data_IF_584386162333
#
_entry.id   IF_584386162333
#
_cell.length_a   1.000
_cell.length_b   1.000
_cell.length_c   1.000
_cell.angle_alpha   90.00
_cell.angle_beta   90.00
_cell.angle_gamma   90.00
#
_symmetry.space_group_name_H-M   'P 1'
#
loop_
_entity.id
_entity.type
_entity.pdbx_description
1 polymer ?
#
# COMPACT_ATOMS: atom_id res chain seq x y z
N UNK A 1 -52.05 24.19 -56.90
CA UNK A 1 -52.14 23.74 -55.39
C UNK A 1 -51.07 23.23 -54.69
N UNK A 2 -50.95 24.33 -54.40
CA UNK A 2 -49.43 24.56 -53.21
C UNK A 2 -49.80 23.93 -51.66
N UNK A 3 -48.64 23.02 -51.70
CA UNK A 3 -48.33 22.42 -50.25
C UNK A 3 -47.18 22.92 -49.85
N UNK A 4 -47.45 23.72 -48.62
CA UNK A 4 -46.47 24.66 -47.75
C UNK A 4 -46.09 23.39 -46.58
N UNK A 5 -44.90 23.57 -46.96
CA UNK A 5 -44.14 22.65 -46.12
C UNK A 5 -43.66 23.36 -44.58
N UNK A 6 -44.46 23.00 -43.54
CA UNK A 6 -43.99 23.35 -41.94
C UNK A 6 -42.94 22.84 -41.66
N UNK A 7 -42.01 23.54 -41.66
CA UNK A 7 -40.49 23.11 -40.74
C UNK A 7 -41.04 23.20 -38.82
N UNK A 8 -40.78 22.35 -38.45
CA UNK A 8 -40.97 22.51 -37.07
C UNK A 8 -39.50 22.89 -36.27
N UNK A 9 -39.00 23.74 -36.10
CA UNK A 9 -37.81 24.20 -34.99
C UNK A 9 -38.20 23.85 -33.85
N UNK A 10 -37.33 22.70 -33.77
CA UNK A 10 -36.69 22.00 -32.00
C UNK A 10 -35.55 22.50 -31.59
N UNK A 11 -35.96 23.01 -30.96
CA UNK A 11 -35.08 24.61 -29.69
C UNK A 11 -34.69 23.22 -28.86
N UNK A 12 -33.71 22.34 -28.83
CA UNK A 12 -33.18 21.83 -27.76
C UNK A 12 -32.74 22.62 -27.12
N UNK A 13 -32.90 22.92 -25.85
CA UNK A 13 -32.79 23.85 -24.31
C UNK A 13 -32.02 23.20 -24.11
N UNK A 14 -30.39 23.03 -23.83
CA UNK A 14 -29.66 22.76 -23.08
C UNK A 14 -29.81 23.29 -21.83
N UNK A 15 -29.90 22.75 -20.48
CA UNK A 15 -30.36 23.00 -19.65
C UNK A 15 -28.74 22.89 -18.85
N UNK A 16 -27.63 23.87 -19.11
CA UNK A 16 -26.35 23.51 -18.01
C UNK A 16 -26.85 23.18 -16.64
N UNK A 17 -26.41 22.39 -16.36
CA UNK A 17 -26.64 21.69 -14.91
C UNK A 17 -25.14 22.76 -14.78
N UNK A 18 -25.03 23.94 -13.95
CA UNK A 18 -23.99 24.09 -12.96
C UNK A 18 -23.75 23.34 -11.76
N UNK A 19 -22.80 22.15 -12.11
CA UNK A 19 -22.29 21.74 -10.95
C UNK A 19 -20.96 22.17 -10.83
N UNK A 20 -21.61 22.61 -9.12
CA UNK A 20 -20.98 23.82 -8.87
C UNK A 20 -19.44 23.01 -8.56
N UNK A 21 -18.33 23.02 -9.48
CA UNK A 21 -17.27 22.29 -8.67
C UNK A 21 -16.93 22.66 -6.99
N UNK A 22 -17.44 22.13 -6.20
CA UNK A 22 -16.93 22.53 -4.93
C UNK A 22 -15.41 22.61 -4.72
N UNK A 23 -14.85 24.11 -5.06
CA UNK A 23 -13.63 23.83 -4.39
C UNK A 23 -13.06 23.02 -3.86
N UNK A 24 -12.18 22.57 -4.77
CA UNK A 24 -10.94 20.69 -4.44
C UNK A 24 -10.67 21.81 -3.17
N UNK A 25 -10.69 20.61 -2.02
CA UNK A 25 -10.25 20.92 -0.46
C UNK A 25 -8.88 20.25 -0.51
N UNK A 26 -8.13 19.84 -1.72
CA UNK A 26 -7.20 19.03 -2.09
C UNK A 26 -6.18 20.11 -2.93
N UNK A 27 -5.02 20.17 -2.79
CA UNK A 27 -4.20 21.07 -2.85
C UNK A 27 -3.25 20.49 -3.05
N UNK A 28 -2.41 20.45 -4.44
CA UNK A 28 -0.80 19.87 -4.60
C UNK A 28 0.15 21.19 -4.06
N UNK A 29 1.18 21.27 -3.19
CA UNK A 29 2.00 22.37 -2.40
C UNK A 29 3.40 22.08 -2.62
N UNK A 30 3.77 21.01 -3.08
CA UNK A 30 5.15 20.05 -3.35
C UNK A 30 5.34 19.00 -4.74
N UNK A 31 6.16 19.61 -5.39
CA UNK A 31 6.51 18.04 -6.38
C UNK A 31 7.89 18.62 -6.53
N UNK A 32 8.87 17.43 -6.10
CA UNK A 32 10.08 17.38 -6.10
C UNK A 32 10.53 16.22 -7.00
N UNK A 33 11.83 16.19 -7.65
CA UNK A 33 12.28 15.13 -8.46
C UNK A 33 13.60 14.26 -7.39
N UNK A 34 13.10 13.51 -6.67
CA UNK A 34 13.96 12.93 -5.78
C UNK A 34 14.93 12.27 -6.49
N UNK A 35 15.24 11.05 -7.50
CA UNK A 35 16.13 10.65 -8.91
C UNK A 35 15.34 11.01 -10.20
N UNK A 36 16.25 12.05 -11.40
CA UNK A 36 16.11 11.87 -12.47
C UNK A 36 16.13 10.59 -13.19
N UNK A 37 16.44 9.51 -12.75
CA UNK A 37 17.20 7.98 -13.56
C UNK A 37 16.54 7.15 -12.72
N UNK A 38 15.67 6.87 -11.98
CA UNK A 38 15.34 5.59 -11.13
C UNK A 38 14.63 4.42 -12.48
N UNK A 39 14.73 3.50 -11.53
CA UNK A 39 14.75 2.25 -12.17
C UNK A 39 13.58 1.92 -13.00
N UNK A 40 13.55 1.40 -13.87
CA UNK A 40 12.40 0.44 -14.90
C UNK A 40 13.05 -0.71 -15.30
N UNK A 41 12.48 -2.20 -15.28
CA UNK A 41 13.04 -3.16 -15.20
C UNK A 41 12.55 -3.74 -16.91
N UNK A 42 13.57 -4.16 -17.41
CA UNK A 42 13.85 -4.66 -18.83
C UNK A 42 15.29 -5.05 -19.69
N UNK A 43 16.10 -5.10 -18.80
CA UNK A 43 17.25 -4.99 -19.77
C UNK A 43 17.41 -6.83 -19.68
N UNK A 44 17.04 -7.67 -21.06
CA UNK A 44 17.54 -8.54 -20.68
C UNK A 44 18.63 -9.43 -20.07
N UNK A 45 19.95 -8.78 -19.85
CA UNK A 45 20.31 -9.70 -19.07
C UNK A 45 20.75 -10.09 -18.06
N UNK A 46 19.18 -9.24 -16.70
CA UNK A 46 18.57 -9.58 -15.42
C UNK A 46 17.27 -10.84 -16.26
N UNK A 47 17.39 -11.33 -17.01
CA UNK A 47 16.58 -12.00 -17.08
C UNK A 47 15.09 -11.37 -17.87
N UNK A 48 13.65 -12.21 -17.55
CA UNK A 48 12.48 -12.09 -17.90
C UNK A 48 12.11 -10.85 -16.92
N UNK A 49 10.47 -10.11 -17.59
CA UNK A 49 10.62 -9.10 -16.92
C UNK A 49 9.16 -9.77 -15.67
N UNK A 50 9.15 -10.47 -15.02
CA UNK A 50 8.13 -10.73 -13.89
C UNK A 50 7.32 -9.33 -13.40
N UNK A 51 6.09 -9.91 -13.74
CA UNK A 51 4.70 -8.67 -13.22
C UNK A 51 4.82 -7.46 -13.76
N UNK A 52 6.12 -6.66 -13.85
CA UNK A 52 6.14 -5.36 -13.84
C UNK A 52 6.87 -4.72 -14.89
N UNK A 53 7.20 -3.78 -15.56
CA UNK A 53 8.19 -2.91 -15.95
C UNK A 53 8.62 -1.77 -14.90
N UNK A 54 8.35 -1.91 -14.20
CA UNK A 54 8.56 -0.58 -12.68
C UNK A 54 8.68 -1.77 -11.78
N UNK A 55 9.94 -0.96 -10.94
CA UNK A 55 10.14 -1.29 -9.43
C UNK A 55 10.03 -0.97 -8.01
N UNK A 56 10.12 1.00 -8.25
CA UNK A 56 9.68 1.43 -7.53
C UNK A 56 8.07 2.83 -7.52
N UNK A 57 7.96 2.40 -6.04
CA UNK A 57 6.41 2.88 -6.49
C UNK A 57 5.41 2.25 -6.37
N UNK A 58 5.41 0.48 -5.99
CA UNK A 58 4.98 -0.63 -6.40
C UNK A 58 3.86 -0.71 -4.74
N UNK A 59 2.15 -0.18 -5.23
CA UNK A 59 1.59 0.02 -4.02
C UNK A 59 1.41 -1.35 -3.09
N UNK A 60 1.64 -2.70 -3.69
CA UNK A 60 1.71 -3.91 -2.50
C UNK A 60 2.41 -3.95 -2.36
N UNK A 61 2.75 -4.18 -0.79
CA UNK A 61 3.67 -4.70 -0.64
C UNK A 61 4.78 -3.99 -0.13
N UNK A 62 5.05 -2.47 -0.50
CA UNK A 62 6.15 -1.32 0.16
C UNK A 62 5.77 -0.73 0.45
N UNK A 63 6.66 -0.64 1.46
CA UNK A 63 6.58 0.63 2.65
C UNK A 63 8.12 1.37 2.17
N UNK A 64 8.35 2.33 1.70
CA UNK A 64 9.72 2.73 1.56
C UNK A 64 9.67 4.36 1.79
N UNK A 65 8.76 5.52 1.83
CA UNK A 65 8.61 6.67 2.10
C UNK A 65 7.71 6.41 3.86
N UNK A 66 8.60 7.43 4.54
CA UNK A 66 8.76 7.66 6.06
C UNK A 66 9.13 8.83 6.53
N UNK A 67 8.43 9.21 6.67
CA UNK A 67 8.87 11.08 7.50
C UNK A 67 8.95 10.91 9.60
N UNK A 68 9.80 11.24 10.04
CA UNK A 68 10.25 11.37 11.19
C UNK A 68 11.38 12.78 11.60
N UNK A 69 10.95 13.32 12.69
CA UNK A 69 11.85 13.99 13.24
C UNK A 69 12.25 15.09 11.78
N UNK A 70 10.83 15.43 11.47
CA UNK A 70 11.06 17.00 10.30
C UNK A 70 11.69 16.63 9.34
N UNK A 71 11.94 15.10 8.85
CA UNK A 71 12.66 14.70 7.57
C UNK A 71 11.90 13.59 7.13
N UNK A 72 11.94 13.67 5.45
CA UNK A 72 11.19 12.22 4.98
C UNK A 72 12.37 11.45 4.25
N UNK A 73 12.11 10.33 4.94
CA UNK A 73 13.25 9.46 4.00
C UNK A 73 12.32 8.31 2.89
N UNK A 74 13.07 8.33 1.98
CA UNK A 74 12.93 7.07 0.58
C UNK A 74 13.66 6.34 0.65
N UNK A 75 13.11 4.49 0.38
CA UNK A 75 14.13 4.02 -0.60
C UNK A 75 14.06 3.36 -1.82
N UNK A 76 14.20 3.27 -2.83
CA UNK A 76 14.40 2.83 -4.44
C UNK A 76 15.54 2.64 -4.91
N UNK A 77 15.43 2.07 -5.54
CA UNK A 77 16.60 1.79 -6.68
C UNK A 77 16.73 2.61 -7.78
N UNK A 78 17.78 3.04 -8.80
CA UNK A 78 18.50 3.86 -8.95
C UNK A 78 18.86 3.28 -10.41
N UNK A 79 18.75 3.89 -11.52
CA UNK A 79 19.24 3.47 -12.72
C UNK A 79 20.21 2.40 -12.80
N UNK A 80 21.23 2.39 -12.24
CA UNK A 80 22.37 1.73 -12.10
C UNK A 80 22.25 0.76 -11.23
N UNK A 81 20.79 -0.10 -10.75
CA UNK A 81 20.06 -0.62 -9.93
C UNK A 81 20.89 -0.71 -9.07
N UNK A 82 21.38 0.36 -8.32
CA UNK A 82 21.30 0.39 -6.58
C UNK A 82 20.70 0.24 -5.37
N UNK A 83 20.79 -0.10 -4.76
CA UNK A 83 20.12 0.11 -3.41
C UNK A 83 20.41 1.83 -2.86
N UNK A 84 19.36 2.35 -2.83
CA UNK A 84 19.12 3.80 -2.42
C UNK A 84 18.42 4.35 -1.42
N UNK A 85 18.95 5.13 -0.68
CA UNK A 85 18.22 6.16 0.31
C UNK A 85 18.18 7.23 0.30
N UNK A 86 17.22 7.95 0.16
CA UNK A 86 17.08 9.93 -0.09
C UNK A 86 16.63 10.28 1.22
N UNK A 87 16.98 11.30 1.82
CA UNK A 87 16.69 12.08 2.62
C UNK A 87 15.91 13.61 2.45
N UNK A 88 15.26 14.34 3.01
CA UNK A 88 14.93 15.45 2.59
C UNK A 88 14.75 16.39 4.05
N UNK A 89 15.00 17.54 4.10
CA UNK A 89 14.20 18.19 5.70
C UNK A 89 12.82 19.19 5.08
N UNK A 90 11.81 18.78 5.60
CA UNK A 90 10.85 19.08 5.64
C UNK A 90 10.17 20.47 5.63
N UNK A 91 9.66 21.01 4.93
CA UNK A 91 8.02 20.75 3.92
C UNK A 91 9.53 20.64 2.40
N UNK A 92 10.11 21.58 2.41
CA UNK A 92 10.40 21.56 1.37
C UNK A 92 12.94 21.62 0.77
N UNK A 93 12.74 21.01 1.84
CA UNK A 93 14.44 20.67 1.72
C UNK A 93 14.44 20.43 0.58
N UNK A 94 15.69 20.17 -0.05
CA UNK A 94 16.56 19.23 -1.10
C UNK A 94 16.97 17.73 -0.57
N UNK A 95 16.54 17.18 -1.85
CA UNK A 95 16.99 15.47 -1.83
C UNK A 95 18.74 15.64 -1.32
N UNK A 96 19.29 14.89 -0.20
CA UNK A 96 20.25 14.46 0.12
C UNK A 96 20.35 12.66 -0.41
N UNK A 97 21.10 12.03 -1.53
CA UNK A 97 21.08 10.70 -1.71
C UNK A 97 22.13 9.98 -1.04
N UNK A 98 21.86 9.01 -0.74
CA UNK A 98 22.94 7.73 -0.25
C UNK A 98 22.88 6.55 -1.85
N UNK A 99 23.69 6.28 -2.30
CA UNK A 99 23.70 4.78 -3.12
C UNK A 99 24.62 4.14 -2.27
N UNK A 100 24.18 2.76 -2.16
CA UNK A 100 25.27 1.88 -1.81
C UNK A 100 25.95 0.97 -3.08
N UNK A 101 27.45 1.10 -3.19
CA UNK A 101 27.89 0.12 -4.42
C UNK A 101 28.16 -1.14 -3.89
N UNK A 102 27.84 -1.52 -2.90
CA UNK A 102 28.18 -3.02 -2.02
C UNK A 102 27.14 -3.94 -2.73
N UNK A 103 25.79 -3.22 -3.27
CA UNK A 103 24.73 -4.07 -3.74
C UNK A 103 24.49 -3.65 -5.07
N UNK A 104 24.46 -4.63 -5.95
CA UNK A 104 23.39 -4.24 -7.31
C UNK A 104 22.05 -5.24 -7.19
N UNK A 105 21.06 -4.60 -7.60
CA UNK A 105 19.75 -5.77 -8.16
C UNK A 105 20.29 -6.55 -9.29
N UNK A 106 20.17 -7.45 -9.74
CA UNK A 106 20.16 -8.52 -10.81
C UNK A 106 19.00 -9.01 -10.90
N UNK A 107 17.45 -8.71 -10.81
CA UNK A 107 16.59 -9.61 -11.51
C UNK A 107 15.74 -8.38 -12.06
N UNK A 108 14.61 -8.56 -12.97
CA UNK A 108 13.63 -8.38 -13.54
C UNK A 108 12.61 -8.67 -12.66
N UNK A 109 12.26 -8.91 -11.44
CA UNK A 109 10.94 -9.13 -10.77
C UNK A 109 10.78 -8.05 -10.01
N UNK A 110 9.53 -7.88 -10.52
CA UNK A 110 9.07 -6.17 -9.99
C UNK A 110 8.40 -6.86 -7.96
N UNK A 111 8.41 -7.92 -7.71
CA UNK A 111 7.60 -7.99 -6.41
C UNK A 111 9.48 -7.47 -5.36
N UNK A 112 10.62 -7.72 -5.87
CA UNK A 112 11.69 -7.36 -4.92
C UNK A 112 11.70 -5.67 -4.53
N UNK A 113 10.78 -5.29 -4.04
CA UNK A 113 10.70 -3.50 -3.88
C UNK A 113 11.56 -3.78 -2.59
N UNK A 114 11.84 -1.84 -2.13
CA UNK A 114 12.97 -2.05 -1.02
C UNK A 114 11.55 -1.32 -0.33
N UNK A 115 11.80 -1.76 1.10
CA UNK A 115 11.46 -1.23 2.52
C UNK A 115 11.82 -0.86 3.35
N UNK A 116 11.30 0.46 4.11
CA UNK A 116 11.99 1.13 5.11
C UNK A 116 11.42 1.27 6.14
N UNK A 117 11.86 1.62 7.54
CA UNK A 117 11.53 2.04 8.67
C UNK A 117 12.60 2.65 9.72
N UNK A 118 11.78 3.54 10.14
CA UNK A 118 12.61 4.09 11.51
C UNK A 118 12.29 4.00 12.60
N UNK A 119 13.13 3.39 13.98
CA UNK A 119 12.37 3.29 14.95
C UNK A 119 12.74 4.52 15.87
N UNK A 120 11.87 5.21 16.34
CA UNK A 120 11.48 6.42 16.96
C UNK A 120 12.34 5.91 18.16
N UNK A 121 12.58 5.29 19.15
CA UNK A 121 13.32 4.91 20.33
C UNK A 121 14.89 5.28 20.32
N UNK A 122 15.76 4.53 19.24
CA UNK A 122 16.88 4.85 19.05
C UNK A 122 17.40 5.37 17.84
N UNK A 123 16.44 5.97 17.19
CA UNK A 123 16.45 6.45 15.59
C UNK A 123 17.37 5.53 14.71
N UNK A 124 17.11 4.72 14.72
CA UNK A 124 17.81 3.71 13.55
C UNK A 124 17.16 3.87 12.66
N UNK A 125 17.60 3.59 10.94
CA UNK A 125 16.72 3.34 10.05
C UNK A 125 17.49 2.04 9.29
N UNK A 126 16.21 1.04 9.17
CA UNK A 126 16.12 -0.35 8.68
C UNK A 126 16.20 -0.07 7.12
N UNK A 127 16.64 -0.92 6.54
CA UNK A 127 16.30 -1.19 5.24
C UNK A 127 16.37 -2.80 4.55
N UNK A 128 15.26 -2.90 4.19
CA UNK A 128 15.11 -4.68 3.69
C UNK A 128 15.07 -4.73 2.01
N UNK A 129 15.54 -5.42 1.03
CA UNK A 129 15.33 -4.99 -0.39
C UNK A 129 15.36 -6.15 -0.77
N UNK A 130 14.98 -6.58 -2.22
CA UNK A 130 15.44 -7.81 -2.96
C UNK A 130 14.80 -9.04 -2.63
N UNK A 131 13.22 -8.91 -2.38
CA UNK A 131 12.91 -10.08 -1.84
C UNK A 131 11.43 -10.29 -2.53
N UNK A 132 11.86 -11.82 -3.26
CA UNK A 132 11.04 -13.06 -3.82
C UNK A 132 11.07 -14.03 -3.85
N UNK A 133 11.29 -14.89 -2.28
CA UNK A 133 11.57 -16.35 -1.43
C UNK A 133 13.33 -16.27 -1.92
N UNK A 134 13.51 -14.87 -1.72
CA UNK A 134 15.29 -14.66 -1.49
C UNK A 134 16.13 -14.58 -0.28
N UNK A 135 16.95 -15.06 -0.15
CA UNK A 135 17.79 -14.73 1.27
C UNK A 135 17.89 -13.24 1.63
N UNK A 136 17.33 -12.99 2.67
CA UNK A 136 17.01 -11.79 3.54
C UNK A 136 18.46 -11.04 3.40
N UNK A 137 18.02 -9.54 2.59
CA UNK A 137 19.46 -8.57 2.23
C UNK A 137 18.17 -7.26 3.14
N UNK A 138 19.57 -7.22 4.15
CA UNK A 138 18.93 -6.47 5.19
C UNK A 138 20.28 -5.26 5.48
N UNK A 139 19.89 -4.37 5.82
CA UNK A 139 20.91 -2.89 6.68
C UNK A 139 20.54 -2.38 7.60
N UNK A 140 20.94 -1.50 8.53
CA UNK A 140 20.29 -0.79 9.38
C UNK A 140 21.36 0.62 9.47
N UNK A 141 21.12 1.41 9.90
CA UNK A 141 21.56 2.61 10.17
C UNK A 141 22.78 2.82 11.76
N UNK A 142 23.52 3.11 11.89
CA UNK A 142 23.55 3.77 13.64
C UNK A 142 22.90 4.61 14.18
N UNK A 143 22.56 4.19 15.39
CA UNK A 143 21.61 5.02 16.32
C UNK A 143 21.69 6.26 16.26
N UNK A 144 20.64 6.98 16.15
CA UNK A 144 20.45 8.26 16.14
C UNK A 144 20.65 9.32 15.11
N UNK A 145 20.64 8.25 14.23
CA UNK A 145 20.89 8.99 12.50
C UNK A 145 19.81 9.87 12.07
N UNK A 146 18.25 9.15 12.60
CA UNK A 146 16.99 9.67 12.11
C UNK A 146 16.44 10.41 13.38
N UNK A 147 17.03 10.05 14.69
CA UNK A 147 16.41 11.27 15.91
C UNK A 147 17.67 12.71 15.80
N UNK A 148 18.51 12.47 15.12
CA UNK A 148 19.32 13.92 15.18
C UNK A 148 19.57 14.24 13.66
N UNK A 149 19.24 14.28 12.95
CA UNK A 149 19.43 14.41 11.58
C UNK A 149 19.83 15.68 10.91
N UNK A 150 19.70 17.14 11.88
CA UNK A 150 20.02 18.49 11.52
C UNK A 150 22.09 18.00 11.78
N UNK A 151 22.42 16.94 12.61
CA UNK A 151 23.62 17.20 12.84
C UNK A 151 24.31 15.89 12.11
N UNK A 152 23.42 15.31 11.48
CA UNK A 152 24.33 13.95 10.99
C UNK A 152 24.80 13.94 9.41
N UNK A 153 26.03 13.91 9.42
CA UNK A 153 26.42 14.02 8.03
C UNK A 153 25.97 12.61 7.22
N UNK A 154 25.12 12.80 6.18
CA UNK A 154 24.63 12.01 5.01
C UNK A 154 25.27 11.43 4.48
N UNK A 155 25.62 9.69 4.47
CA UNK A 155 27.08 9.26 3.93
C UNK A 155 26.41 7.69 4.06
N UNK A 156 27.03 6.73 3.10
CA UNK A 156 27.07 5.13 3.63
C UNK A 156 27.74 4.87 4.52
N UNK A 157 28.68 5.36 5.00
CA UNK A 157 29.47 4.65 6.56
C UNK A 157 28.55 4.32 7.81
N UNK A 158 27.37 5.37 7.53
CA UNK A 158 26.50 5.21 8.32
C UNK A 158 25.55 3.95 9.04
N UNK A 159 25.47 3.19 7.68
CA UNK A 159 24.85 1.85 7.62
C UNK A 159 25.74 1.16 7.51
N UNK A 160 25.36 -0.20 8.71
CA UNK A 160 26.12 -1.40 8.47
C UNK A 160 25.89 -1.96 7.32
N UNK A 161 26.93 -3.07 7.07
CA UNK A 161 26.92 -4.20 5.71
C UNK A 161 25.70 -5.04 5.68
N UNK A 162 25.29 -5.54 4.74
CA UNK A 162 24.19 -6.19 4.27
C UNK A 162 24.14 -7.30 4.67
N UNK A 163 22.72 -7.94 5.47
CA UNK A 163 22.99 -9.02 6.65
C UNK A 163 21.98 -9.70 6.06
N UNK A 164 21.75 -11.33 6.33
CA UNK A 164 21.36 -12.02 6.12
C UNK A 164 19.87 -13.15 6.76
N UNK A 165 20.12 -12.83 7.91
CA UNK A 165 19.69 -12.91 9.49
C UNK A 165 19.22 -11.99 10.61
N UNK A 166 18.49 -11.99 10.95
CA UNK A 166 17.67 -11.23 12.12
C UNK A 166 18.40 -11.93 13.21
N UNK A 167 18.25 -12.77 13.67
CA UNK A 167 19.15 -13.52 14.70
C UNK A 167 20.33 -14.23 14.52
N UNK A 168 21.10 -14.47 15.14
CA UNK A 168 22.34 -14.95 14.58
C UNK A 168 22.74 -16.44 14.17
N UNK A 169 22.73 -16.54 13.15
CA UNK A 169 22.90 -18.58 12.69
C UNK A 169 21.83 -18.92 12.63
N UNK A 170 20.71 -17.67 11.66
CA UNK A 170 19.30 -18.61 11.63
C UNK A 170 18.92 -17.40 10.07
N UNK A 171 19.67 -17.71 8.93
CA UNK A 171 19.42 -17.16 8.10
C UNK A 171 17.85 -17.43 7.53
N UNK A 172 17.21 -16.40 6.98
CA UNK A 172 15.98 -16.73 6.45
C UNK A 172 15.66 -16.33 4.96
N UNK A 173 14.93 -16.87 4.63
CA UNK A 173 14.39 -16.13 3.08
C UNK A 173 13.06 -15.75 3.20
N UNK A 174 12.92 -14.77 2.92
CA UNK A 174 11.49 -13.86 2.74
C UNK A 174 11.14 -13.32 1.44
N UNK A 175 9.77 -13.20 1.25
CA UNK A 175 9.02 -11.86 0.70
C UNK A 175 8.29 -10.52 1.17
N UNK A 176 8.55 -9.85 0.60
CA UNK A 176 7.41 -8.58 0.92
C UNK A 176 7.90 -8.25 2.68
N UNK A 177 8.89 -7.87 2.69
CA UNK A 177 9.15 -6.86 4.46
C UNK A 177 8.23 -5.95 4.04
N UNK A 178 8.08 -5.35 5.42
CA UNK A 178 6.91 -4.34 5.92
C UNK A 178 8.04 -3.97 7.13
N UNK A 179 7.94 -3.03 7.66
CA UNK A 179 8.05 -2.05 8.85
C UNK A 179 7.39 -1.22 9.29
N UNK A 180 6.96 -1.30 10.14
CA UNK A 180 5.94 -0.17 11.33
C UNK A 180 6.62 0.05 12.69
N UNK A 181 6.03 1.48 12.72
CA UNK A 181 6.27 1.97 14.13
C UNK A 181 5.48 1.28 15.36
N UNK A 182 5.80 0.92 16.71
CA UNK A 182 4.82 0.79 17.52
C UNK A 182 4.17 1.84 18.35
N UNK A 183 2.99 1.97 18.70
CA UNK A 183 2.68 3.08 20.08
C UNK A 183 3.51 2.78 20.89
N UNK A 184 4.32 2.32 21.84
CA UNK A 184 5.55 1.86 22.40
C UNK A 184 6.85 2.85 21.96
N UNK A 185 7.36 3.03 20.81
CA UNK A 185 8.28 3.93 20.32
C UNK A 185 8.85 2.99 19.48
N UNK A 186 8.94 1.60 19.63
CA UNK A 186 9.26 0.58 18.86
C UNK A 186 9.33 0.31 17.50
N UNK A 187 9.64 -0.92 17.05
CA UNK A 187 9.83 -1.12 15.40
C UNK A 187 9.19 -2.32 15.28
N UNK A 188 8.19 -2.94 14.20
CA UNK A 188 8.07 -4.24 13.70
C UNK A 188 8.79 -4.60 12.68
N UNK A 189 8.57 -5.34 12.66
CA UNK A 189 9.09 -6.14 11.33
C UNK A 189 7.94 -7.46 10.51
N UNK A 190 7.68 -7.16 9.90
CA UNK A 190 6.69 -8.40 9.28
C UNK A 190 7.08 -8.88 7.89
N UNK A 191 7.34 -10.04 7.27
CA UNK A 191 7.73 -10.60 5.87
C UNK A 191 7.06 -11.98 5.95
N UNK A 192 6.48 -12.44 4.74
CA UNK A 192 6.34 -13.44 4.30
C UNK A 192 7.23 -14.72 4.24
N UNK A 193 7.04 -15.68 5.11
CA UNK A 193 8.35 -17.44 5.14
C UNK A 193 6.87 -17.95 3.73
N UNK A 194 7.72 -18.95 3.32
CA UNK A 194 7.10 -19.87 2.02
C UNK A 194 6.51 -19.08 1.20
N UNK A 195 5.99 -19.29 -0.21
CA UNK A 195 5.57 -19.38 -1.26
C UNK A 195 4.45 -18.68 -1.95
N UNK A 196 3.80 -18.32 -2.97
CA UNK A 196 2.25 -17.87 -3.20
C UNK A 196 1.40 -18.49 -2.71
N UNK A 197 0.80 -19.44 -2.22
CA UNK A 197 -0.45 -20.17 -1.72
C UNK A 197 0.49 -21.29 -1.22
N UNK A 198 1.42 -21.24 -0.34
CA UNK A 198 2.33 -21.90 0.73
C UNK A 198 2.77 -20.76 1.45
N UNK A 199 2.46 -19.69 1.91
CA UNK A 199 3.33 -18.64 2.45
C UNK A 199 2.00 -18.18 3.86
N UNK A 200 3.04 -18.25 5.01
CA UNK A 200 2.74 -17.44 6.53
C UNK A 200 3.38 -16.40 6.53
N UNK A 201 2.21 -15.42 7.47
CA UNK A 201 3.27 -13.97 7.66
C UNK A 201 4.21 -14.13 9.09
N UNK A 202 5.26 -13.86 9.27
CA UNK A 202 5.89 -13.36 10.39
C UNK A 202 5.60 -12.15 11.05
N UNK A 203 6.07 -12.06 12.51
CA UNK A 203 6.24 -10.88 12.78
C UNK A 203 7.19 -11.04 14.06
N UNK A 204 8.47 -9.76 13.87
CA UNK A 204 9.30 -9.56 14.86
C UNK A 204 9.34 -8.61 15.24
N UNK A 205 9.79 -7.81 16.63
CA UNK A 205 10.04 -7.09 17.33
C UNK A 205 11.43 -6.75 17.19
N UNK A 206 11.82 -5.35 17.05
CA UNK A 206 12.75 -4.61 17.25
C UNK A 206 13.13 -4.08 18.95
N UNK A 207 14.00 -4.53 19.62
CA UNK A 207 14.58 -4.08 20.68
C UNK A 207 15.66 -3.04 20.79
N UNK A 208 15.15 -1.34 20.98
CA UNK A 208 16.07 -0.59 20.78
C UNK A 208 16.88 -0.84 21.38
N UNK A 209 17.47 -1.11 22.97
CA UNK A 209 18.00 -1.33 24.19
C UNK A 209 19.40 -2.23 23.29
N UNK A 210 18.69 -3.42 23.23
CA UNK A 210 19.82 -4.22 22.69
C UNK A 210 20.20 -4.15 20.85
N UNK A 211 19.63 -3.69 20.36
CA UNK A 211 19.45 -3.44 18.93
C UNK A 211 19.29 -4.63 18.37
N UNK A 212 18.65 -5.69 18.79
CA UNK A 212 18.15 -6.97 18.11
C UNK A 212 16.89 -7.05 17.81
N UNK A 213 16.56 -7.97 16.92
CA UNK A 213 15.31 -8.62 16.53
C UNK A 213 15.00 -9.75 17.45
N UNK A 214 13.62 -9.88 17.89
CA UNK A 214 13.25 -10.64 18.99
C UNK A 214 11.94 -11.08 19.02
N UNK A 215 11.10 -11.88 19.45
CA UNK A 215 10.19 -12.44 19.72
C UNK A 215 9.40 -12.87 18.06
N UNK A 216 10.50 -13.54 17.48
CA UNK A 216 9.87 -14.28 15.89
C UNK A 216 8.62 -15.26 16.37
N UNK A 217 7.38 -14.13 15.56
CA UNK A 217 5.95 -15.64 15.60
C UNK A 217 5.36 -15.45 14.61
N UNK A 218 4.36 -16.25 14.32
CA UNK A 218 3.78 -16.61 13.11
C UNK A 218 2.15 -15.92 13.55
N UNK A 219 1.58 -14.79 12.16
CA UNK A 219 0.16 -14.41 12.79
C UNK A 219 -0.57 -14.71 12.08
N UNK A 220 -0.91 -15.65 10.75
CA UNK A 220 -1.18 -16.25 9.97
C UNK A 220 -1.11 -17.71 9.45
N UNK A 221 -1.85 -18.53 9.32
CA UNK A 221 -2.20 -19.96 8.66
C UNK A 221 -1.97 -20.30 7.45
N UNK A 222 -1.03 -20.85 6.49
CA UNK A 222 -1.18 -21.25 5.31
C UNK A 222 -2.36 -22.67 5.44
N UNK A 223 -2.96 -23.07 6.59
CA UNK A 223 -3.57 -24.38 5.75
C UNK A 223 -4.83 -24.15 6.97
N UNK A 224 -5.68 -25.47 6.11
CA UNK A 224 -7.17 -25.15 6.10
C UNK A 224 -7.46 -25.93 4.84
N UNK A 225 -8.93 -26.20 4.27
CA UNK A 225 -9.53 -26.66 3.20
C UNK A 225 -10.46 -25.71 2.35
N UNK A 226 -10.58 -25.10 1.08
CA UNK A 226 -11.12 -24.04 0.66
C UNK A 226 -11.06 -24.83 -0.68
N UNK A 227 -12.60 -25.75 -1.28
CA UNK A 227 -12.56 -26.59 -2.31
C UNK A 227 -11.50 -27.82 -2.34
N UNK A 228 -10.65 -27.76 -3.05
CA UNK A 228 -9.92 -28.90 -3.27
C UNK A 228 -8.09 -28.17 -2.96
N UNK A 229 -8.08 -26.90 -2.30
CA UNK A 229 -6.88 -26.63 -1.79
C UNK A 229 -7.12 -27.25 -0.66
N UNK A 230 -5.53 -27.50 0.28
CA UNK A 230 -5.42 -27.84 1.30
C UNK A 230 -4.39 -26.05 2.04
N UNK A 231 -3.96 -25.60 1.11
CA UNK A 231 -2.76 -24.85 1.43
C UNK A 231 -3.33 -23.37 0.99
N UNK A 232 -2.68 -22.15 1.52
CA UNK A 232 -3.18 -21.02 1.13
C UNK A 232 -1.96 -19.92 1.19
N UNK A 233 -2.11 -18.30 1.01
CA UNK A 233 -1.36 -17.65 1.83
C UNK A 233 -2.08 -16.25 2.07
N UNK A 234 -2.16 -15.51 2.81
CA UNK A 234 -2.64 -14.20 3.11
C UNK A 234 -1.98 -13.62 1.94
N UNK A 235 -2.56 -12.17 2.26
CA UNK A 235 -2.07 -11.31 1.51
C UNK A 235 -2.97 -10.17 2.07
N UNK A 236 -1.87 -9.33 3.23
CA UNK A 236 -2.53 -7.56 4.12
C UNK A 236 -2.99 -7.05 3.10
N UNK A 237 -3.80 -5.73 3.50
CA UNK A 237 -4.25 -5.05 2.85
C UNK A 237 -3.39 -3.52 3.66
N UNK A 238 -3.10 -4.00 5.13
CA UNK A 238 -1.68 -3.15 5.61
C UNK A 238 -2.31 -3.87 6.97
N UNK A 239 -0.93 -3.32 8.18
CA UNK A 239 -1.10 -3.07 9.62
C UNK A 239 -1.07 -1.99 9.75
N UNK A 240 -2.10 -1.20 10.53
CA UNK A 240 -1.94 -0.27 11.37
C UNK A 240 -2.86 -0.39 12.90
N UNK A 241 -1.91 0.63 12.99
CA UNK A 241 -2.44 1.01 14.59
C UNK A 241 -3.26 2.82 14.91
N UNK A 242 -4.47 1.91 15.27
CA UNK A 242 -5.09 3.07 15.96
C UNK A 242 -4.59 4.06 17.22
N UNK A 243 -5.69 4.85 17.53
CA UNK A 243 -5.37 6.07 18.82
C UNK A 243 -5.44 5.15 19.59
N UNK A 244 -6.19 4.33 19.69
CA UNK A 244 -6.56 3.33 21.13
C UNK A 244 -5.18 2.27 21.20
N UNK A 245 -4.19 2.49 20.67
CA UNK A 245 -3.21 1.67 20.39
C UNK A 245 -3.08 -0.29 19.50
N UNK A 246 -4.54 0.12 19.32
CA UNK A 246 -4.92 -1.31 18.35
C UNK A 246 -4.39 -1.28 17.29
N UNK A 247 -3.32 -2.39 17.16
CA UNK A 247 -3.09 -3.29 15.84
C UNK A 247 -3.97 -3.88 15.21
N UNK A 248 -4.53 -3.37 13.75
CA UNK A 248 -5.84 -3.89 13.05
C UNK A 248 -4.92 -4.44 11.77
N UNK A 249 -5.02 -5.41 11.39
CA UNK A 249 -4.80 -6.30 10.06
C UNK A 249 -6.70 -6.90 9.14
N UNK A 250 -6.34 -6.00 8.26
CA UNK A 250 -7.47 -6.64 6.48
C UNK A 250 -6.17 -7.54 5.55
N UNK A 251 -6.86 -8.74 5.34
CA UNK A 251 -6.41 -9.25 3.95
C UNK A 251 -7.36 -9.92 3.11
N UNK A 252 -6.65 -10.52 2.58
CA UNK A 252 -7.36 -11.56 1.46
C UNK A 252 -6.84 -12.68 1.25
N UNK A 253 -7.47 -13.85 1.21
CA UNK A 253 -6.57 -15.32 0.78
C UNK A 253 -6.18 -15.61 -0.60
N UNK A 254 -5.14 -16.30 -1.47
CA UNK A 254 -5.11 -17.11 -2.30
C UNK A 254 -4.47 -18.34 -2.03
N UNK A 255 -5.21 -19.08 -2.59
CA UNK A 255 -4.72 -20.62 -2.53
C UNK A 255 -3.68 -21.52 -3.38
N UNK A 256 -3.52 -21.04 -4.34
CA UNK A 256 -2.32 -21.17 -5.71
C UNK A 256 -1.59 -20.14 -5.63
N UNK A 257 -0.94 -20.41 -6.97
CA UNK A 257 0.28 -19.18 -7.35
C UNK A 257 -0.84 -18.48 -8.25
N UNK A 258 -1.50 -19.05 -9.23
CA UNK A 258 -2.22 -19.07 -10.27
C UNK A 258 -3.62 -18.28 -9.63
N UNK A 259 -4.33 -19.21 -8.70
CA UNK A 259 -5.69 -18.86 -8.49
C UNK A 259 -6.29 -17.63 -8.11
N UNK A 260 -7.31 -16.95 -8.53
CA UNK A 260 -7.64 -15.73 -7.87
C UNK A 260 -7.73 -15.67 -6.52
N UNK A 261 -8.20 -14.27 -5.81
CA UNK A 261 -8.04 -14.11 -4.43
C UNK A 261 -9.36 -14.17 -3.92
N UNK A 262 -9.62 -14.27 -2.70
CA UNK A 262 -11.19 -14.52 -2.15
C UNK A 262 -11.16 -13.97 -0.79
N UNK A 263 -12.36 -13.68 -0.33
CA UNK A 263 -12.78 -13.70 1.02
C UNK A 263 -11.79 -11.87 1.27
N UNK A 264 -12.70 -11.12 2.16
CA UNK A 264 -12.16 -9.77 2.99
C UNK A 264 -12.11 -10.62 4.32
N UNK A 265 -10.74 -10.53 4.97
CA UNK A 265 -10.82 -11.37 6.69
C UNK A 265 -10.63 -10.17 6.91
N UNK A 266 -10.69 -10.17 8.73
CA UNK A 266 -9.92 -9.06 9.56
C UNK A 266 -9.46 -9.75 10.93
N UNK A 267 -8.76 -9.09 11.37
CA UNK A 267 -8.61 -9.26 12.99
C UNK A 267 -7.81 -8.38 13.75
N UNK A 268 -7.76 -8.08 15.23
CA UNK A 268 -6.71 -6.72 16.14
C UNK A 268 -5.95 -7.63 17.27
N UNK A 269 -5.13 -6.94 17.64
CA UNK A 269 -4.56 -6.95 18.65
C UNK A 269 -4.37 -6.03 19.42
N UNK A 270 -4.49 -6.48 20.83
CA UNK A 270 -4.27 -5.24 21.94
C UNK A 270 -3.14 -5.02 22.70
N UNK A 271 -1.89 -5.98 22.06
CA UNK A 271 -0.78 -6.07 22.79
C UNK A 271 0.48 -6.26 21.61
N UNK A 272 0.30 -5.53 20.75
CA UNK A 272 1.13 -5.16 19.68
C UNK A 272 1.62 -6.61 18.90
N UNK A 273 0.40 -7.15 18.86
CA UNK A 273 0.32 -8.26 17.78
C UNK A 273 0.84 -10.02 18.45
N UNK A 274 0.93 -9.90 19.63
CA UNK A 274 1.21 -11.30 20.61
C UNK A 274 0.42 -11.57 20.82
N UNK A 275 -1.29 -11.26 20.77
CA UNK A 275 -2.39 -12.46 20.53
C UNK A 275 -2.71 -11.48 19.71
N UNK A 276 -3.66 -12.54 18.76
CA UNK A 276 -4.78 -11.47 17.81
C UNK A 276 -5.98 -12.26 17.84
N UNK A 277 -7.30 -11.15 18.42
CA UNK A 277 -8.67 -11.16 18.80
C UNK A 277 -9.82 -11.01 17.34
N UNK A 278 -10.72 -11.74 17.08
CA UNK A 278 -11.43 -11.73 15.79
C UNK A 278 -12.74 -10.62 16.00
N UNK A 279 -13.30 -10.24 15.10
CA UNK A 279 -14.08 -9.08 15.06
C UNK A 279 -15.17 -9.12 16.23
N UNK A 280 -15.34 -10.19 17.05
CA UNK A 280 -16.11 -9.70 17.99
C UNK A 280 -15.21 -9.69 19.48
N UNK A 281 -14.27 -9.97 19.23
CA UNK A 281 -13.22 -9.62 20.58
C UNK A 281 -12.45 -10.88 21.02
N UNK A 282 -12.88 -11.90 20.59
CA UNK A 282 -12.60 -13.21 21.28
C UNK A 282 -11.39 -13.77 20.86
N UNK A 283 -10.19 -14.21 21.54
CA UNK A 283 -8.62 -14.70 21.10
C UNK A 283 -8.67 -15.76 20.22
N UNK A 284 -7.89 -15.70 18.99
CA UNK A 284 -7.72 -16.82 18.45
C UNK A 284 -6.96 -17.75 18.64
N UNK A 285 -7.58 -18.87 18.69
CA UNK A 285 -6.37 -20.11 18.87
C UNK A 285 -5.05 -20.46 18.22
N UNK A 286 -4.28 -19.61 18.26
CA UNK A 286 -3.23 -19.56 17.48
C UNK A 286 -2.89 -18.78 16.36
N UNK A 287 -2.40 -18.62 15.10
CA UNK A 287 -2.57 -18.10 13.93
C UNK A 287 -3.81 -18.08 13.26
N UNK A 288 -3.95 -17.07 12.87
CA UNK A 288 -5.31 -16.81 12.24
C UNK A 288 -5.85 -17.66 10.76
N UNK A 289 -5.90 -18.66 10.96
CA UNK A 289 -6.17 -19.74 9.87
C UNK A 289 -7.55 -19.65 8.97
N UNK A 290 -7.90 -20.12 8.13
CA UNK A 290 -9.47 -19.46 7.20
C UNK A 290 -10.26 -20.36 8.15
N UNK A 291 -10.43 -21.17 8.83
CA UNK A 291 -11.78 -21.27 9.46
C UNK A 291 -11.55 -20.73 11.18
N UNK A 292 -10.87 -19.69 11.11
CA UNK A 292 -10.53 -19.06 12.65
C UNK A 292 -12.19 -18.61 12.94
N UNK A 293 -12.33 -18.56 13.60
CA UNK A 293 -14.40 -18.04 14.12
C UNK A 293 -14.01 -16.39 13.92
N UNK A 294 -15.17 -15.95 13.53
CA UNK A 294 -15.19 -14.66 13.29
C UNK A 294 -14.33 -13.85 12.81
N UNK A 295 -13.48 -13.77 11.95
CA UNK A 295 -12.79 -12.92 10.93
C UNK A 295 -12.75 -12.41 9.85
N UNK A 296 -14.11 -13.77 9.08
CA UNK A 296 -14.28 -13.06 7.91
C UNK A 296 -15.62 -11.87 8.34
N UNK A 297 -15.04 -10.89 7.14
CA UNK A 297 -16.03 -9.66 7.26
C UNK A 297 -16.84 -10.16 6.16
N UNK A 298 -16.75 -10.81 5.00
CA UNK A 298 -17.58 -10.68 3.86
C UNK A 298 -16.81 -11.73 3.17
N UNK A 299 -17.66 -12.57 2.01
CA UNK A 299 -17.30 -13.61 1.55
C UNK A 299 -17.24 -12.92 0.10
N UNK A 300 -15.83 -13.40 -0.67
CA UNK A 300 -15.84 -12.38 -1.93
C UNK A 300 -15.36 -13.73 -2.94
N UNK A 301 -16.37 -14.29 -3.72
CA UNK A 301 -15.86 -15.58 -4.25
C UNK A 301 -14.67 -15.63 -5.38
N UNK A 302 -13.91 -16.15 -5.53
CA UNK A 302 -13.10 -16.29 -6.81
C UNK A 302 -13.58 -15.61 -8.23
N UNK A 303 -14.63 -15.41 -8.71
CA UNK A 303 -15.58 -15.55 -9.82
C UNK A 303 -15.43 -13.79 -10.10
N UNK A 304 -15.46 -12.97 -8.68
CA UNK A 304 -15.38 -11.95 -9.16
C UNK A 304 -13.48 -11.25 -9.41
N UNK A 305 -13.22 -11.68 -9.07
CA UNK A 305 -11.28 -11.30 -9.57
C UNK A 305 -11.01 -9.89 -8.60
N UNK A 306 -11.07 -10.52 -7.34
CA UNK A 306 -10.59 -9.28 -6.28
C UNK A 306 -9.05 -9.57 -6.35
N UNK A 307 -8.49 -8.37 -6.13
CA UNK A 307 -7.39 -8.04 -6.13
C UNK A 307 -6.42 -8.55 -4.62
N UNK A 308 -5.55 -8.58 -4.71
CA UNK A 308 -4.67 -8.68 -3.58
C UNK A 308 -3.92 -7.51 -3.13
N UNK A 309 -3.83 -7.05 -1.70
CA UNK A 309 -3.07 -5.81 -1.15
C UNK A 309 -3.72 -4.48 -1.80
N UNK A 310 -4.72 -4.38 -1.04
CA UNK A 310 -4.81 -2.57 -1.23
C UNK A 310 -4.46 -1.81 -0.25
N UNK A 311 -5.14 -1.14 0.42
CA UNK A 311 -5.14 -0.26 1.92
C UNK A 311 -6.08 -0.12 2.53
N UNK A 312 -5.87 0.20 3.59
CA UNK A 312 -7.03 0.22 4.88
C UNK A 312 -6.17 1.83 5.84
N UNK A 313 -6.84 2.14 7.22
CA UNK A 313 -6.84 3.27 7.51
C UNK A 313 -7.46 2.93 8.71
N UNK A 314 -7.33 3.61 9.97
CA UNK A 314 -8.17 3.54 11.23
C UNK A 314 -8.44 5.36 11.47
N UNK A 315 -9.84 5.13 11.86
CA UNK A 315 -10.32 6.76 11.80
C UNK A 315 -10.27 7.14 13.56
N UNK A 316 -10.55 7.78 14.25
CA UNK A 316 -9.90 8.82 15.25
C UNK A 316 -10.82 8.00 16.35
N UNK A 317 -11.73 7.11 16.29
CA UNK A 317 -12.42 5.91 17.22
C UNK A 317 -11.66 4.76 17.07
N UNK A 318 -10.92 4.66 16.23
CA UNK A 318 -10.22 3.38 16.40
C UNK A 318 -10.84 2.07 15.50
N UNK A 319 -11.60 2.95 14.21
CA UNK A 319 -12.26 1.98 13.28
C UNK A 319 -11.92 1.55 12.45
N UNK A 320 -11.43 0.65 11.73
CA UNK A 320 -11.08 0.27 10.76
C UNK A 320 -11.71 0.48 8.84
N UNK A 321 -10.81 1.29 8.12
CA UNK A 321 -11.37 1.71 7.07
C UNK A 321 -10.59 0.10 6.05
N UNK A 322 -11.30 -0.31 4.46
CA UNK A 322 -10.51 -0.91 4.19
C UNK A 322 -11.10 -1.02 2.60
N UNK A 323 -10.17 -0.52 1.65
CA UNK A 323 -11.10 -0.59 0.32
C UNK A 323 -10.50 -1.43 -0.73
N UNK A 324 -11.06 -2.38 -1.22
CA UNK A 324 -10.61 -3.52 -1.98
C UNK A 324 -11.75 -3.35 -3.33
N UNK A 325 -11.04 -4.03 -4.46
CA UNK A 325 -10.93 -3.80 -5.72
C UNK A 325 -11.77 -5.28 -6.33
N UNK A 326 -12.81 -5.25 -6.24
CA UNK A 326 -13.25 -7.14 -7.09
C UNK A 326 -14.51 -6.30 -8.16
N UNK A 327 -15.38 -7.05 -8.70
CA UNK A 327 -16.24 -7.14 -9.44
C UNK A 327 -17.67 -7.68 -8.61
N UNK A 328 -18.63 -7.34 -8.85
CA UNK A 328 -20.19 -7.43 -8.38
C UNK A 328 -21.00 -8.26 -9.81
N UNK A 329 -21.89 -8.99 -9.09
CA UNK A 329 -23.00 -8.87 -10.28
C UNK A 329 -23.59 -7.96 -11.15
N UNK A 330 -23.64 -6.54 -10.49
CA UNK A 330 -24.40 -5.47 -11.11
C UNK A 330 -22.80 -4.95 -12.25
N UNK A 331 -21.59 -4.96 -12.16
CA UNK A 331 -20.81 -4.26 -12.55
C UNK A 331 -20.97 -5.18 -13.91
N UNK A 332 -20.92 -6.66 -13.56
CA UNK A 332 -20.52 -7.63 -14.19
C UNK A 332 -21.42 -7.51 -15.36
N UNK A 333 -22.77 -7.27 -15.40
CA UNK A 333 -24.42 -7.55 -16.13
C UNK A 333 -24.39 -6.31 -16.70
N UNK A 334 -23.97 -4.93 -16.04
CA UNK A 334 -23.79 -3.66 -16.83
C UNK A 334 -22.74 -3.76 -17.99
N UNK A 335 -21.80 -4.01 -18.20
CA UNK A 335 -20.75 -4.83 -19.39
C UNK A 335 -21.09 -5.68 -19.83
N UNK A 336 -22.11 -6.84 -19.70
CA UNK A 336 -22.17 -7.79 -20.33
C UNK A 336 -21.51 -9.14 -19.93
N UNK A 337 -20.98 -9.12 -19.09
CA UNK A 337 -19.99 -10.29 -18.61
C UNK A 337 -20.84 -11.03 -17.23
N UNK A 338 -20.30 -12.13 -16.92
CA UNK A 338 -21.16 -13.24 -15.91
C UNK A 338 -19.84 -12.99 -14.90
N UNK A 339 -20.16 -13.91 -13.89
CA UNK A 339 -18.85 -14.02 -13.03
C UNK A 339 -18.00 -15.45 -13.07
N UNK A 340 -16.93 -15.22 -13.70
CA UNK A 340 -15.85 -16.50 -13.88
C UNK A 340 -14.67 -15.91 -13.42
N UNK A 341 -14.10 -17.91 -13.43
CA UNK A 341 -12.35 -17.87 -12.94
C UNK A 341 -11.50 -17.41 -13.57
N UNK A 342 -11.76 -15.21 -13.48
CA UNK A 342 -10.89 -14.20 -14.45
C UNK A 342 -9.88 -13.95 -13.14
N UNK A 343 -9.00 -14.15 -13.07
CA UNK A 343 -8.00 -13.58 -12.15
C UNK A 343 -8.24 -12.14 -11.59
N UNK A 344 -8.77 -11.43 -12.43
CA UNK A 344 -8.66 -10.12 -12.31
C UNK A 344 -10.21 -9.02 -12.53
N UNK A 345 -11.25 -10.27 -13.52
CA UNK A 345 -12.46 -9.53 -13.64
C UNK A 345 -12.21 -8.83 -15.15
N UNK A 346 -13.07 -8.53 -15.52
CA UNK A 346 -13.41 -7.92 -16.96
C UNK A 346 -13.02 -5.97 -16.39
N UNK A 347 -12.26 -5.38 -17.04
CA UNK A 347 -11.47 -4.13 -16.66
C UNK A 347 -12.55 -3.02 -16.21
N UNK A 348 -13.84 -3.09 -17.07
CA UNK A 348 -14.66 -1.84 -17.26
C UNK A 348 -15.68 -2.34 -16.15
N UNK A 349 -15.96 -3.48 -15.75
CA UNK A 349 -16.84 -4.11 -14.40
C UNK A 349 -15.76 -3.88 -12.90
N UNK A 350 -14.30 -3.59 -12.69
CA UNK A 350 -13.42 -3.59 -11.67
C UNK A 350 -14.37 -2.49 -10.98
N UNK A 351 -14.34 -2.53 -9.58
CA UNK A 351 -15.03 -1.32 -8.79
C UNK A 351 -13.99 -1.22 -7.67
N UNK A 352 -14.17 -0.65 -6.73
CA UNK A 352 -14.09 0.21 -5.31
C UNK A 352 -14.68 -0.20 -4.91
N UNK A 353 -14.66 -1.41 -3.69
CA UNK A 353 -15.70 -1.53 -2.10
C UNK A 353 -14.57 -0.89 -1.10
N UNK A 354 -15.36 0.16 -0.36
CA UNK A 354 -14.74 0.51 1.02
C UNK A 354 -15.63 -0.56 2.09
N UNK A 355 -15.14 -1.01 2.54
CA UNK A 355 -15.74 -1.86 3.89
C UNK A 355 -15.28 -0.74 4.80
N UNK A 356 -15.93 -0.86 5.97
CA UNK A 356 -15.80 0.14 7.51
C UNK A 356 -16.38 -0.77 8.61
N UNK A 357 -15.76 -1.01 9.59
CA UNK A 357 -16.22 -1.23 10.94
C UNK A 357 -17.07 -0.27 11.77
N UNK A 358 -18.37 -0.47 12.21
CA UNK A 358 -18.87 0.14 13.03
C UNK A 358 -18.68 -0.28 14.56
N UNK A 359 -19.12 0.48 15.27
CA UNK A 359 -18.61 0.35 16.95
C UNK A 359 -19.03 -0.64 17.54
N UNK A 360 -20.29 -1.25 16.96
CA UNK A 360 -21.13 -2.35 17.53
C UNK A 360 -20.14 -3.89 17.04
N UNK A 361 -19.77 -3.48 16.02
CA UNK A 361 -18.67 -4.41 15.47
C UNK A 361 -19.44 -5.02 14.15
N UNK A 362 -20.27 -4.36 13.98
CA UNK A 362 -20.31 -4.78 12.34
C UNK A 362 -20.28 -3.97 11.04
N UNK A 363 -20.37 -4.69 9.70
CA UNK A 363 -19.59 -4.20 8.88
C UNK A 363 -20.29 -3.58 7.57
N UNK A 364 -20.04 -2.26 7.27
CA UNK A 364 -20.95 -1.99 6.03
C UNK A 364 -19.96 -1.67 5.03
N UNK A 365 -20.72 -1.21 3.73
CA UNK A 365 -19.77 -1.37 2.61
C UNK A 365 -20.37 -0.43 1.50
N UNK A 366 -19.67 0.50 0.89
CA UNK A 366 -19.93 1.93 -0.01
C UNK A 366 -19.35 1.22 -1.47
N UNK A 367 -20.18 1.41 -2.60
CA UNK A 367 -19.18 1.04 -3.71
C UNK A 367 -19.03 2.15 -4.80
N UNK A 368 -18.10 2.63 -4.62
CA UNK A 368 -17.37 3.63 -5.29
C UNK A 368 -17.65 4.37 -6.34
N UNK A 369 -17.86 5.14 -6.74
CA UNK A 369 -18.37 5.93 -8.56
C UNK A 369 -17.17 5.31 -9.78
N UNK A 370 -17.86 5.01 -10.47
CA UNK A 370 -16.65 4.60 -11.91
C UNK A 370 -15.75 3.12 -12.16
N UNK A 371 -14.79 3.32 -12.82
CA UNK A 371 -14.21 2.06 -12.84
C UNK A 371 -12.86 2.04 -11.86
N UNK A 372 -12.34 1.09 -11.21
CA UNK A 372 -11.14 0.97 -10.40
C UNK A 372 -10.34 1.39 -11.11
N UNK A 373 -8.99 1.48 -11.10
CA UNK A 373 -7.43 1.67 -11.61
C UNK A 373 -6.70 0.65 -10.43
N UNK A 374 -5.37 1.21 -10.54
CA UNK A 374 -4.52 0.30 -9.54
C UNK A 374 -4.92 -0.06 -8.47
N UNK A 375 -4.33 -1.15 -7.73
CA UNK A 375 -3.84 -0.90 -6.06
C UNK A 375 -4.12 0.37 -5.14
N UNK A 376 -4.91 0.65 -5.04
CA UNK A 376 -5.35 1.94 -3.80
C UNK A 376 -4.70 2.24 -2.68
N UNK A 377 -4.39 3.64 -2.18
CA UNK A 377 -3.94 3.62 -1.04
C UNK A 377 -5.20 4.07 0.04
N UNK A 378 -5.01 4.47 1.12
CA UNK A 378 -6.48 5.10 1.99
C UNK A 378 -6.06 5.01 3.34
N UNK A 379 -6.31 6.55 3.51
CA UNK A 379 -6.20 7.56 4.49
C UNK A 379 -7.44 7.98 5.24
N UNK A 380 -7.86 8.22 6.20
CA UNK A 380 -8.41 9.13 6.95
C UNK A 380 -7.99 10.48 7.62
N UNK A 381 -8.81 11.72 7.57
CA UNK A 381 -8.33 12.85 8.71
C UNK A 381 -8.91 12.44 9.82
N UNK A 382 -8.97 13.93 10.14
CA UNK A 382 -8.87 14.32 12.07
C UNK A 382 -10.64 14.55 11.73
N UNK A 383 -11.57 15.08 10.84
CA UNK A 383 -12.82 14.60 11.10
C UNK A 383 -13.28 13.23 9.98
N UNK A 384 -12.45 12.48 10.05
CA UNK A 384 -12.21 10.40 10.04
C UNK A 384 -13.07 10.81 8.46
N UNK A 385 -12.88 12.01 7.77
CA UNK A 385 -13.04 12.07 6.11
C UNK A 385 -12.24 10.99 5.90
N UNK A 386 -12.82 9.72 4.74
CA UNK A 386 -11.97 8.99 3.80
C UNK A 386 -11.56 9.53 2.69
N UNK A 387 -10.55 8.90 2.10
CA UNK A 387 -9.80 9.73 0.89
C UNK A 387 -9.16 8.05 0.54
N UNK A 388 -9.17 8.13 -0.74
CA UNK A 388 -9.00 6.96 -1.85
C UNK A 388 -7.83 7.15 -2.82
N UNK A 389 -6.70 7.45 -3.10
CA UNK A 389 -5.77 7.59 -3.80
C UNK A 389 -5.35 6.40 -4.86
N UNK A 390 -5.32 6.60 -5.83
CA UNK A 390 -5.13 5.81 -6.96
C UNK A 390 -4.46 5.83 -8.31
N UNK A 391 -4.26 5.19 -9.36
CA UNK A 391 -3.84 5.71 -10.47
C UNK A 391 -4.70 4.79 -11.78
N UNK A 392 -4.71 5.42 -12.59
CA UNK A 392 -5.46 4.72 -14.00
C UNK A 392 -4.99 5.38 -14.83
N UNK A 393 -4.29 4.79 -16.02
CA UNK A 393 -3.90 5.25 -17.09
C UNK A 393 -2.93 6.42 -17.08
N UNK A 394 -2.19 6.14 -16.36
CA UNK A 394 -0.86 7.12 -16.04
C UNK A 394 -1.57 8.60 -15.18
N UNK A 395 -2.87 8.74 -15.08
CA UNK A 395 -3.18 9.62 -13.83
C UNK A 395 -3.67 9.35 -12.51
N UNK A 396 -2.92 10.04 -11.76
CA UNK A 396 -3.07 9.64 -10.29
C UNK A 396 -4.83 10.62 -10.03
N UNK A 397 -5.30 9.56 -9.20
CA UNK A 397 -6.60 10.62 -8.77
C UNK A 397 -6.68 10.38 -7.14
N UNK A 398 -7.72 11.59 -6.68
CA UNK A 398 -8.05 11.38 -5.26
C UNK A 398 -9.41 11.53 -5.22
N UNK A 399 -9.93 10.69 -5.09
CA UNK A 399 -11.35 10.05 -3.96
C UNK A 399 -11.26 10.62 -2.64
N UNK A 400 -12.81 11.31 -2.23
CA UNK A 400 -12.71 11.69 -0.72
C UNK A 400 -14.38 11.36 -0.77
N UNK A 401 -14.86 11.04 0.37
CA UNK A 401 -15.91 10.82 1.08
C UNK A 401 -16.26 11.09 2.64
N UNK A 402 -16.80 12.29 2.81
CA UNK A 402 -17.48 12.45 4.63
C UNK A 402 -18.07 11.68 5.63
N UNK A 403 -17.22 11.26 6.61
CA UNK A 403 -18.12 11.07 7.79
C UNK A 403 -19.34 11.24 8.16
N UNK A 404 -19.46 12.47 8.12
CA UNK A 404 -21.10 12.78 8.38
C UNK A 404 -21.71 12.67 7.23
N UNK A 405 -21.92 12.01 6.44
CA UNK A 405 -22.30 11.47 5.02
C UNK A 405 -22.29 9.92 5.03
N UNK A 406 -22.03 9.59 6.76
CA UNK A 406 -21.61 8.07 6.43
C UNK A 406 -20.73 7.31 5.45
N UNK A 407 -19.78 8.03 4.93
CA UNK A 407 -19.54 7.54 3.49
C UNK A 407 -20.20 7.16 2.56
N UNK A 408 -21.18 8.00 2.24
CA UNK A 408 -21.92 8.03 1.40
C UNK A 408 -21.78 8.96 -0.45
N UNK A 409 -21.23 9.63 -0.13
CA UNK A 409 -20.92 11.17 -0.72
C UNK A 409 -19.40 10.63 -1.51
N UNK A 410 -19.05 9.31 -1.82
CA UNK A 410 -17.67 9.46 -2.58
C UNK A 410 -17.88 10.07 -3.97
N UNK A 411 -16.98 10.61 -4.17
CA UNK A 411 -16.83 11.90 -5.61
C UNK A 411 -14.91 11.77 -5.69
N UNK A 412 -15.14 12.72 -6.72
CA UNK A 412 -13.59 12.85 -7.39
C UNK A 412 -13.41 14.38 -6.25
N UNK A 413 -11.79 14.50 -6.12
CA UNK A 413 -11.91 15.71 -4.96
C UNK A 413 -10.17 16.24 -5.96
N UNK A 414 -9.87 15.23 -6.56
CA UNK A 414 -8.36 15.92 -7.45
C UNK A 414 -7.95 14.94 -8.68
N UNK A 415 -6.72 15.81 -9.46
CA UNK A 415 -6.66 14.69 -9.94
C UNK A 415 -4.93 15.39 -10.55
N UNK A 416 -4.31 14.59 -10.74
CA UNK A 416 -2.96 14.67 -11.23
C UNK A 416 -2.48 14.31 -12.31
N UNK A 417 -2.86 15.27 -13.46
CA UNK A 417 -1.95 14.15 -14.67
C UNK A 417 -0.60 13.99 -15.14
N UNK A 418 -0.27 12.41 -15.58
CA UNK A 418 0.80 12.02 -15.90
C UNK A 418 1.94 12.18 -17.01
N UNK A 419 2.58 11.22 -17.24
CA UNK A 419 2.51 10.22 -17.40
C UNK A 419 2.98 9.34 -16.01
N UNK A 420 2.39 8.39 -15.03
CA UNK A 420 2.94 8.09 -14.40
C UNK A 420 2.77 6.73 -14.21
N UNK A 421 3.78 5.51 -13.95
CA UNK A 421 3.71 4.51 -13.18
C UNK A 421 2.18 3.85 -12.55
N UNK A 422 1.60 2.81 -12.87
CA UNK A 422 0.29 2.68 -12.65
C UNK A 422 0.10 2.00 -10.89
N UNK A 423 0.96 2.60 -10.03
CA UNK A 423 1.14 2.27 -8.93
C UNK A 423 1.85 3.30 -7.98
N UNK A 424 1.99 3.68 -6.90
CA UNK A 424 2.14 4.58 -5.72
C UNK A 424 2.58 4.20 -4.51
N UNK A 425 3.38 5.25 -3.62
CA UNK A 425 3.50 5.07 -2.20
C UNK A 425 3.11 6.54 -1.82
N UNK A 426 2.69 5.96 -0.24
CA UNK A 426 1.91 7.30 0.34
C UNK A 426 3.03 7.21 1.74
N UNK A 427 2.82 8.34 2.34
CA UNK A 427 3.62 8.62 3.54
C UNK A 427 2.74 8.54 4.96
N UNK A 428 2.60 7.41 5.62
CA UNK A 428 1.58 7.66 6.33
C UNK A 428 1.39 8.32 7.49
N UNK A 429 3.26 8.73 7.80
CA UNK A 429 3.92 9.55 9.39
C UNK A 429 3.81 10.71 8.95
N UNK A 430 3.96 11.13 7.93
CA UNK A 430 3.58 13.27 7.41
C UNK A 430 2.29 13.09 7.30
N UNK A 431 1.56 12.56 6.65
CA UNK A 431 -0.58 12.06 7.18
C UNK A 431 -0.76 12.30 8.32
N UNK A 432 -0.23 11.69 9.51
CA UNK A 432 -0.54 11.57 10.38
C UNK A 432 -0.50 13.16 11.41
N UNK A 433 1.24 13.31 11.02
CA UNK A 433 1.73 14.25 12.03
C UNK A 433 1.80 15.80 11.61
N UNK A 434 0.93 16.17 10.16
CA UNK A 434 0.53 16.97 9.35
C UNK A 434 -0.21 17.01 8.42
N UNK A 435 -1.30 16.53 8.57
CA UNK A 435 -2.18 16.76 7.29
C UNK A 435 -1.47 16.77 5.94
N UNK A 436 -0.36 16.60 5.99
CA UNK A 436 -0.01 16.48 4.45
C UNK A 436 0.35 15.42 3.99
N UNK A 437 0.01 14.54 2.70
CA UNK A 437 0.15 13.31 1.79
C UNK A 437 1.02 13.52 0.88
N UNK A 438 2.06 12.75 0.92
CA UNK A 438 3.66 13.01 -0.09
C UNK A 438 3.31 11.45 -0.49
N UNK A 439 3.48 11.62 -2.10
CA UNK A 439 3.14 10.71 -2.82
C UNK A 439 4.06 10.55 -3.82
N UNK A 440 5.09 9.16 -3.77
CA UNK A 440 6.13 8.78 -4.08
C UNK A 440 5.27 8.49 -5.60
N UNK A 441 5.65 8.71 -6.94
CA UNK A 441 5.17 8.39 -8.74
C UNK A 441 6.39 8.47 -9.36
N UNK A 442 6.54 7.49 -9.91
CA UNK A 442 7.35 7.18 -10.86
C UNK A 442 6.72 7.64 -12.51
N UNK A 443 7.46 8.17 -13.59
CA UNK A 443 7.64 9.07 -14.57
C UNK A 443 7.11 7.94 -15.50
N UNK A 444 5.83 7.11 -16.53
CA UNK A 444 6.23 6.22 -16.93
C UNK A 444 7.06 6.59 -17.76
N UNK A 445 7.89 4.82 -18.50
CA UNK A 445 9.14 5.18 -19.64
C UNK A 445 8.56 5.27 -20.50
N UNK A 446 9.13 6.06 -21.58
CA UNK A 446 9.05 5.68 -22.93
C UNK A 446 9.81 4.57 -23.77
N UNK A 447 9.26 3.86 -24.72
CA UNK A 447 10.27 2.82 -25.43
C UNK A 447 11.68 2.66 -25.67
N UNK A 448 12.02 1.90 -24.89
CA UNK A 448 13.75 1.86 -24.95
C UNK A 448 14.27 2.48 -23.95
N UNK A 449 13.31 3.09 -22.89
CA UNK A 449 13.94 4.21 -21.18
C UNK A 449 14.24 2.67 -20.34
N UNK A 450 15.10 2.34 -19.55
CA UNK A 450 15.11 1.68 -18.34
C UNK A 450 15.42 2.98 -17.19
N UNK A 451 14.98 3.47 -17.43
CA UNK A 451 15.13 4.77 -16.16
C UNK A 451 14.20 6.08 -16.47
N UNK A 452 13.43 6.80 -15.41
CA UNK A 452 12.56 7.52 -15.89
C UNK A 452 12.62 8.24 -14.40
N UNK A 453 11.94 10.13 -14.16
CA UNK A 453 11.86 10.51 -13.24
C UNK A 453 10.99 9.83 -11.97
N UNK A 454 11.56 9.48 -10.67
CA UNK A 454 11.17 8.94 -9.16
C UNK A 454 10.96 10.54 -8.74
N UNK A 455 9.09 10.60 -8.36
CA UNK A 455 9.00 12.31 -7.96
C UNK A 455 8.48 11.89 -6.60
N UNK A 456 8.60 13.14 -5.41
CA UNK A 456 6.92 13.11 -4.55
C UNK A 456 6.79 14.62 -4.58
N UNK A 457 5.24 14.05 -4.92
CA UNK A 457 4.01 14.82 -4.89
C UNK A 457 3.57 15.17 -3.34
N UNK A 458 3.41 16.02 -2.75
CA UNK A 458 3.12 16.61 -1.68
C UNK A 458 1.47 17.78 -1.82
N UNK A 459 0.24 17.09 -0.98
CA UNK A 459 -0.77 17.18 -1.27
C UNK A 459 -1.21 17.99 0.61
N UNK A 460 -1.89 19.07 0.25
CA UNK A 460 -2.74 19.36 1.82
C UNK A 460 -4.12 19.22 1.16
N UNK A 461 -4.69 18.61 2.56
CA UNK A 461 -6.07 18.60 2.57
C UNK A 461 -6.59 19.22 3.26
N UNK A 462 -7.84 20.53 2.75
CA UNK A 462 -8.43 21.83 3.55
C UNK A 462 -9.59 20.96 4.18
N UNK A 463 -10.29 22.08 5.37
CA UNK A 463 -11.67 21.25 5.98
C UNK A 463 -12.56 21.99 5.26
#
# INVERSE_FOLDING_TARGET
MNMKHLFLLVVLVFVASDVAIAQSRVKKIGDSILDASALNLGEEKYGEVRFAKRINGLAFQQDAVVTHAGYQYVGYYDGDRQVCIARRKLPLGAWEVIRFDDYAFVSNDAHNTISIGVCPADGTIHIAFDHHIHPLHYRVSDRGVATNPETTQWQASLFGPVISELEKNKPIKISYPRFWQTPSGGLQFCYRAGGSGDGRRMLVDYDPESSKWLNTRQIDSSKGAYGKSLSRCSYPNGYTYGPNGKLHMTWVWRETPSSPNHDLMYAFSEDEGKTWLNNGGDELRGPAALDSPGIKVVNINEAYGLMNTHGQAVDSKGLIHTVVRHCNDESLQAVGSKPGKVRFGPLAARRYFHYFRNEDGTWEMRVLPGVAGSRPKVFVDEADNAYLIYQRSGTLFIMGAKASASWNDWGLVYTEPGPFNNEMLGDYYRWKDSAVLSIMVQVRPKKGHESTALRILDFQFGE
#
